data_IF_307607318218
#
_entry.id   IF_307607318218
#
_cell.length_a   1.000
_cell.length_b   1.000
_cell.length_c   1.000
_cell.angle_alpha   90.00
_cell.angle_beta   90.00
_cell.angle_gamma   90.00
#
_symmetry.space_group_name_H-M   'P 1'
#
loop_
_entity.id
_entity.type
_entity.pdbx_description
1 polymer ?
#
# COMPACT_ATOMS: atom_id res chain seq x y z
N UNK A 1 -21.89 3.39 7.26
CA UNK A 1 -20.53 4.06 6.55
C UNK A 1 -19.44 2.73 7.66
N UNK A 2 -19.20 1.47 7.20
CA UNK A 2 -18.30 0.89 7.76
C UNK A 2 -16.91 1.72 8.12
N UNK A 3 -17.01 1.79 9.64
CA UNK A 3 -15.59 2.24 9.76
C UNK A 3 -14.15 1.61 9.73
N UNK A 4 -13.32 1.59 8.13
CA UNK A 4 -12.70 0.93 8.03
C UNK A 4 -12.03 0.69 9.43
N UNK A 5 -11.52 -0.25 9.97
CA UNK A 5 -10.71 0.00 10.96
C UNK A 5 -9.07 -0.32 10.02
N UNK A 6 -8.54 0.87 10.26
CA UNK A 6 -7.03 0.63 9.56
C UNK A 6 -5.94 0.33 10.44
N UNK A 7 -6.48 0.33 11.73
CA UNK A 7 -5.30 -0.67 12.27
C UNK A 7 -5.12 -2.08 12.29
N UNK A 8 -6.60 -2.61 12.23
CA UNK A 8 -6.33 -3.86 11.38
C UNK A 8 -6.04 -4.18 10.21
N UNK A 9 -6.35 -3.31 9.19
CA UNK A 9 -5.35 -3.37 7.72
C UNK A 9 -3.94 -2.82 7.94
N UNK A 10 -3.45 -2.22 8.64
CA UNK A 10 -1.99 -1.51 8.81
C UNK A 10 -1.44 -2.83 8.93
N UNK A 11 -1.97 -3.65 10.24
CA UNK A 11 -1.47 -5.00 10.50
C UNK A 11 -1.76 -6.27 9.68
N UNK A 12 -2.40 -6.11 8.86
CA UNK A 12 -2.46 -7.29 8.17
C UNK A 12 -1.53 -7.07 6.74
N UNK A 13 -1.37 -6.28 6.59
CA UNK A 13 -0.46 -5.20 5.39
C UNK A 13 0.89 -5.55 6.07
N UNK A 14 1.73 -5.40 7.27
CA UNK A 14 2.78 -6.00 8.15
C UNK A 14 3.19 -7.31 7.73
N UNK A 15 2.24 -8.01 7.71
CA UNK A 15 2.32 -9.61 7.72
C UNK A 15 2.56 -9.90 6.28
N UNK A 16 2.20 -9.18 4.93
CA UNK A 16 2.42 -9.08 3.80
C UNK A 16 4.04 -8.54 3.73
N UNK A 17 4.35 -7.38 4.11
CA UNK A 17 5.53 -7.17 4.08
C UNK A 17 6.70 -7.33 4.68
N UNK A 18 6.72 -8.19 5.97
CA UNK A 18 7.69 -8.42 6.79
C UNK A 18 8.43 -7.33 7.13
N UNK A 19 7.35 -6.07 8.36
CA UNK A 19 7.97 -4.89 9.13
C UNK A 19 9.24 -4.31 8.15
N UNK A 20 9.48 -4.28 6.88
CA UNK A 20 9.95 -3.11 5.89
C UNK A 20 9.17 -1.87 6.69
N UNK A 21 9.70 -1.17 7.89
CA UNK A 21 10.11 0.27 8.00
C UNK A 21 8.64 1.20 7.97
N UNK A 22 7.24 0.75 8.93
CA UNK A 22 6.17 1.71 8.92
C UNK A 22 6.62 2.06 9.92
N UNK A 23 7.46 2.70 10.41
CA UNK A 23 7.84 3.80 11.61
C UNK A 23 6.93 4.60 11.58
N UNK A 24 5.52 3.97 12.78
CA UNK A 24 4.61 5.07 12.96
C UNK A 24 5.37 5.64 13.86
N UNK A 25 5.21 7.04 13.60
CA UNK A 25 5.71 8.17 14.41
C UNK A 25 4.39 9.05 15.20
N UNK A 26 4.87 8.57 16.01
CA UNK A 26 2.94 8.86 17.28
C UNK A 26 2.29 10.13 16.99
N UNK A 27 2.62 10.57 15.95
CA UNK A 27 1.63 11.82 15.17
C UNK A 27 0.73 11.71 14.38
N UNK A 28 1.01 10.24 13.21
CA UNK A 28 0.05 9.81 12.23
C UNK A 28 -0.68 8.56 12.91
N UNK A 29 -1.97 8.98 11.95
CA UNK A 29 -3.33 8.01 12.29
C UNK A 29 -2.98 6.37 10.90
N UNK A 30 -3.58 5.43 11.89
CA UNK A 30 -3.36 4.38 11.08
C UNK A 30 -2.97 4.33 9.68
N UNK A 31 -4.42 4.77 9.13
CA UNK A 31 -5.18 5.37 7.70
C UNK A 31 -3.19 6.09 6.93
N UNK A 32 -3.21 7.42 7.50
CA UNK A 32 -2.40 7.99 6.69
C UNK A 32 -0.78 7.04 6.73
N UNK A 33 -0.53 6.31 8.20
CA UNK A 33 0.60 5.06 7.84
C UNK A 33 0.48 4.55 6.67
N UNK A 34 -0.72 3.71 6.28
CA UNK A 34 -0.75 2.88 5.55
C UNK A 34 -1.06 3.51 3.91
N UNK A 35 -1.46 4.06 3.84
CA UNK A 35 -1.72 5.02 2.74
C UNK A 35 -0.44 5.31 1.99
N UNK A 36 0.49 6.18 3.07
CA UNK A 36 2.22 6.38 2.77
C UNK A 36 2.76 4.91 2.27
N UNK A 37 2.53 4.20 3.01
CA UNK A 37 3.12 2.51 2.67
C UNK A 37 2.72 2.49 1.56
N UNK A 38 1.56 2.21 1.51
CA UNK A 38 1.09 1.68 -0.51
C UNK A 38 1.58 2.51 -1.66
N UNK A 39 1.51 3.93 -1.11
CA UNK A 39 1.83 5.19 -2.56
C UNK A 39 3.82 4.81 -2.61
N UNK A 40 4.53 4.34 -0.72
CA UNK A 40 5.80 4.35 -0.94
C UNK A 40 6.32 3.29 -2.12
N UNK A 41 5.09 2.55 -1.44
CA UNK A 41 5.53 0.81 -2.44
C UNK A 41 5.37 1.11 -3.89
N UNK A 42 4.35 1.77 -4.39
CA UNK A 42 4.29 1.45 -5.47
C UNK A 42 5.03 2.82 -6.71
N UNK A 43 5.17 3.91 -5.89
CA UNK A 43 6.84 4.65 -6.36
C UNK A 43 7.60 4.07 -6.62
N UNK A 44 8.17 3.36 -6.10
CA UNK A 44 9.49 2.24 -5.91
C UNK A 44 10.94 3.01 -5.05
N UNK A 45 10.15 3.85 -4.24
CA UNK A 45 10.73 4.80 -3.47
C UNK A 45 12.17 4.26 -2.68
N UNK A 46 11.86 3.10 -2.19
CA UNK A 46 13.03 2.63 -1.60
C UNK A 46 13.82 1.44 -2.42
N UNK A 47 13.92 1.97 -3.60
CA UNK A 47 14.55 1.33 -4.79
C UNK A 47 15.53 2.05 -5.29
N UNK A 48 16.93 1.74 -5.41
CA UNK A 48 17.98 2.70 -5.70
C UNK A 48 17.55 3.13 -7.12
N UNK A 49 17.57 4.36 -7.36
CA UNK A 49 17.39 5.44 -8.89
C UNK A 49 17.19 4.19 -10.33
N UNK A 50 18.57 4.06 -10.22
CA UNK A 50 18.77 2.77 -11.37
C UNK A 50 18.23 1.77 -11.59
N UNK A 51 17.19 1.24 -10.28
CA UNK A 51 16.73 -0.33 -10.63
C UNK A 51 14.85 0.26 -10.20
N UNK A 52 14.66 1.44 -10.37
CA UNK A 52 13.42 2.13 -10.20
C UNK A 52 12.41 1.52 -11.24
N UNK A 53 11.40 1.05 -10.84
CA UNK A 53 10.38 0.49 -12.04
C UNK A 53 8.99 1.36 -11.80
N UNK A 54 8.30 1.19 -13.29
CA UNK A 54 7.30 1.87 -13.34
C UNK A 54 6.06 1.54 -12.09
N UNK A 55 5.83 2.86 -11.82
CA UNK A 55 4.10 2.25 -10.76
C UNK A 55 3.40 1.42 -11.06
N UNK A 56 3.21 1.22 -12.69
CA UNK A 56 2.01 0.30 -12.89
C UNK A 56 2.44 -1.19 -12.61
N UNK A 57 3.95 -1.44 -12.79
CA UNK A 57 4.67 -2.40 -12.45
C UNK A 57 4.50 -3.12 -11.10
N UNK A 58 5.16 -1.86 -10.30
CA UNK A 58 4.66 -2.05 -8.63
C UNK A 58 3.55 -2.36 -8.36
N UNK A 59 2.33 -1.90 -8.92
CA UNK A 59 1.03 -2.14 -8.76
C UNK A 59 0.64 -3.54 -9.02
N UNK A 60 1.39 -3.83 -10.10
CA UNK A 60 0.85 -5.66 -10.75
C UNK A 60 2.26 -6.44 -9.37
N UNK A 61 2.61 -5.88 -9.09
CA UNK A 61 3.21 -7.21 -8.32
C UNK A 61 2.61 -7.08 -6.46
N UNK A 62 2.45 -5.58 -6.23
CA UNK A 62 1.77 -5.70 -4.98
C UNK A 62 0.31 -6.03 -4.78
N UNK A 63 -0.18 -6.42 -6.10
CA UNK A 63 -1.90 -6.65 -6.16
C UNK A 63 -1.52 -8.38 -6.00
N UNK A 64 -0.59 -8.89 -6.77
CA UNK A 64 -0.05 -10.18 -6.73
C UNK A 64 0.10 -10.61 -5.33
N UNK A 65 0.64 -10.03 -4.59
CA UNK A 65 1.14 -10.35 -3.10
C UNK A 65 0.42 -10.30 -2.14
N UNK A 66 -0.95 -9.32 -2.09
CA UNK A 66 -2.27 -9.49 -1.49
C UNK A 66 -3.11 -10.68 -1.69
N UNK A 67 -3.49 -11.01 -3.08
CA UNK A 67 -3.73 -11.82 -3.64
C UNK A 67 -3.38 -13.65 -2.97
N UNK A 68 -2.12 -13.35 -3.18
CA UNK A 68 -1.25 -14.83 -2.47
C UNK A 68 -1.24 -14.65 -1.12
N UNK A 69 -1.47 -13.67 -0.42
CA UNK A 69 -1.42 -13.55 1.47
C UNK A 69 -2.69 -14.50 1.59
N UNK A 70 -2.10 -15.38 2.73
CA UNK A 70 -3.01 -15.59 4.06
C UNK A 70 -4.61 -15.09 4.30
N UNK A 71 -4.78 -14.02 3.52
CA UNK A 71 -5.63 -13.13 4.49
C UNK A 71 -7.30 -13.27 4.07
N UNK A 72 -7.79 -12.83 4.85
CA UNK A 72 -9.48 -12.92 4.74
C UNK A 72 -9.83 -12.24 3.35
N UNK A 73 -11.08 -12.86 2.48
CA UNK A 73 -11.00 -11.94 1.41
C UNK A 73 -11.59 -10.63 1.50
N UNK A 74 -12.34 -9.97 2.62
CA UNK A 74 -12.73 -9.04 2.67
C UNK A 74 -11.32 -7.59 3.17
N UNK A 75 -10.55 -7.97 3.92
CA UNK A 75 -9.22 -7.39 3.95
C UNK A 75 -8.25 -7.89 2.59
N UNK A 76 -8.42 -8.51 1.66
CA UNK A 76 -7.78 -8.38 0.53
C UNK A 76 -8.50 -7.02 -0.76
N UNK A 77 -9.53 -7.02 -0.46
CA UNK A 77 -10.77 -6.62 -1.24
C UNK A 77 -10.27 -4.99 -0.25
N UNK A 78 -10.58 -4.75 0.45
CA UNK A 78 -10.11 -3.62 1.14
C UNK A 78 -8.19 -3.16 0.66
N UNK A 79 -7.69 -3.74 0.72
CA UNK A 79 -5.95 -3.12 0.53
C UNK A 79 -6.02 -2.70 -1.25
N UNK A 80 -7.29 -4.16 -1.53
CA UNK A 80 -6.65 -4.02 -3.19
C UNK A 80 -7.12 -3.16 -3.91
N UNK A 81 -8.64 -1.91 -2.94
CA UNK A 81 -9.37 -0.63 -3.04
C UNK A 81 -8.46 0.77 -2.94
N UNK A 82 -7.76 0.43 -1.83
CA UNK A 82 -6.48 1.10 -1.60
C UNK A 82 -6.05 1.23 -2.18
N UNK A 83 -4.75 -0.11 -3.18
CA UNK A 83 -3.92 0.05 -3.77
C UNK A 83 -4.45 1.15 -5.19
N UNK A 84 -6.06 0.71 -5.26
CA UNK A 84 -6.23 0.81 -6.71
C UNK A 84 -6.47 2.47 -6.62
N UNK A 85 -7.01 3.22 -5.29
CA UNK A 85 -6.88 4.88 -5.26
C UNK A 85 -5.64 5.06 -5.26
N UNK A 86 -4.93 5.40 -4.45
CA UNK A 86 -3.29 5.45 -4.60
C UNK A 86 -2.96 5.67 -5.97
N UNK A 87 -3.02 4.59 -6.39
CA UNK A 87 -2.62 4.44 -8.25
C UNK A 87 -3.51 5.80 -8.65
N UNK A 88 -4.36 5.64 -8.64
CA UNK A 88 -5.18 6.66 -9.65
C UNK A 88 -4.60 8.27 -9.09
N UNK A 89 -4.77 8.07 -7.73
CA UNK A 89 -3.98 9.80 -7.04
C UNK A 89 -2.39 9.84 -7.39
N UNK A 90 -1.77 8.62 -7.84
CA UNK A 90 -0.51 9.10 -8.41
C UNK A 90 -0.81 9.34 -9.71
N UNK A 91 -1.42 8.88 -10.42
CA UNK A 91 -1.55 9.15 -11.75
C UNK A 91 -1.84 10.63 -12.52
N UNK A 92 -2.96 10.62 -11.45
CA UNK A 92 -3.95 12.01 -11.61
C UNK A 92 -2.67 13.32 -11.19
N UNK A 93 -1.51 13.08 -10.42
CA UNK A 93 -0.40 13.66 -10.15
C UNK A 93 0.43 13.87 -11.04
N UNK A 94 1.25 12.93 -12.11
CA UNK A 94 1.60 13.16 -12.79
C UNK A 94 1.42 13.34 -14.61
N UNK A 95 -0.37 13.70 -14.47
CA UNK A 95 -0.67 14.06 -15.65
C UNK A 95 -1.17 15.93 -15.54
N UNK A 96 -0.74 16.11 -14.03
CA UNK A 96 -0.93 17.41 -13.86
C UNK A 96 0.64 18.40 -14.17
#
# INVERSE_FOLDING_TARGET
MEEKDYSFLLGEYRKIWNNRLLAISDERTSEDVLKEAVRRELLDENSHPRIRKDSYKKFNISVKRILEAGLDVRTKLALLVLHTNIMDEIKETLEN
#
